data_IF_582502260450
#
_entry.id   IF_582502260450
#
_cell.length_a   1.000
_cell.length_b   1.000
_cell.length_c   1.000
_cell.angle_alpha   90.00
_cell.angle_beta   90.00
_cell.angle_gamma   90.00
#
_symmetry.space_group_name_H-M   'P 1'
#
loop_
_entity.id
_entity.type
_entity.pdbx_description
1 polymer ?
#
# COMPACT_ATOMS: atom_id res chain seq x y z
N UNK A 1 -10.10 5.46 -12.98
CA UNK A 1 -9.84 6.07 -11.58
C UNK A 1 -10.83 6.93 -11.68
N UNK A 2 -9.61 8.40 -12.17
CA UNK A 2 -10.56 9.74 -11.96
C UNK A 2 -11.89 9.91 -12.96
N UNK A 3 -11.82 9.36 -13.76
CA UNK A 3 -13.22 9.12 -15.12
C UNK A 3 -14.18 8.47 -14.01
N UNK A 4 -13.58 7.37 -13.39
CA UNK A 4 -14.79 6.27 -12.33
C UNK A 4 -15.02 7.22 -11.21
N UNK A 5 -14.47 8.25 -10.91
CA UNK A 5 -14.85 9.15 -9.50
C UNK A 5 -15.50 10.05 -10.05
N UNK A 6 -15.51 10.82 -10.91
CA UNK A 6 -16.14 11.96 -11.36
C UNK A 6 -17.26 11.54 -11.65
N UNK A 7 -17.48 10.46 -13.37
CA UNK A 7 -18.90 10.30 -13.69
C UNK A 7 -19.74 8.83 -13.03
N UNK A 8 -19.32 8.04 -12.28
CA UNK A 8 -19.70 7.24 -11.20
C UNK A 8 -20.36 7.63 -10.21
N UNK A 9 -19.49 7.93 -9.18
CA UNK A 9 -19.38 8.45 -8.03
C UNK A 9 -19.66 9.58 -7.42
N UNK A 10 -19.77 10.72 -8.55
CA UNK A 10 -19.88 11.69 -9.08
C UNK A 10 -18.89 13.20 -7.42
N UNK A 11 -17.75 12.55 -7.52
CA UNK A 11 -16.78 12.90 -7.18
C UNK A 11 -15.90 14.49 -7.35
N UNK A 12 -16.24 16.27 -7.28
CA UNK A 12 -15.94 16.46 -7.65
C UNK A 12 -14.38 16.59 -8.46
N UNK A 13 -14.30 16.81 -9.50
CA UNK A 13 -13.23 16.73 -10.66
C UNK A 13 -11.73 16.85 -9.74
N UNK A 14 -11.60 18.11 -9.37
CA UNK A 14 -10.20 18.42 -8.15
C UNK A 14 -9.79 17.57 -7.40
N UNK A 15 -10.73 16.94 -6.88
CA UNK A 15 -10.56 16.05 -5.72
C UNK A 15 -10.20 14.31 -6.51
N UNK A 16 -11.11 13.80 -6.99
CA UNK A 16 -10.73 13.00 -7.83
C UNK A 16 -9.07 13.06 -8.31
N UNK A 17 -8.75 14.15 -9.18
CA UNK A 17 -7.31 14.06 -9.57
C UNK A 17 -6.68 14.29 -8.46
N UNK A 18 -7.02 14.59 -7.45
CA UNK A 18 -5.90 14.58 -6.37
C UNK A 18 -6.03 13.49 -5.03
N UNK A 19 -6.60 12.92 -5.19
CA UNK A 19 -7.08 11.67 -4.20
C UNK A 19 -6.55 10.42 -5.75
N UNK A 20 -6.27 10.37 -6.86
CA UNK A 20 -5.83 9.66 -7.60
C UNK A 20 -3.97 9.92 -7.90
N UNK A 21 -4.08 10.94 -7.91
CA UNK A 21 -2.39 11.61 -7.91
C UNK A 21 -1.87 10.64 -6.49
N UNK A 22 -2.20 11.46 -5.73
CA UNK A 22 -1.48 10.98 -4.22
C UNK A 22 -2.02 9.43 -3.89
N UNK A 23 -2.68 8.79 -4.28
CA UNK A 23 -2.80 7.29 -3.84
C UNK A 23 -1.81 6.66 -4.85
N UNK A 24 -1.27 7.00 -6.21
CA UNK A 24 -0.25 6.80 -7.35
C UNK A 24 0.99 6.94 -6.59
N UNK A 25 0.97 7.61 -5.61
CA UNK A 25 2.35 8.03 -5.34
C UNK A 25 2.88 7.67 -3.82
N UNK A 26 1.38 7.74 -2.36
CA UNK A 26 1.88 7.30 -1.21
C UNK A 26 0.40 6.07 -0.68
N UNK A 27 -0.59 6.21 -1.73
CA UNK A 27 -1.45 5.51 -1.37
C UNK A 27 -1.61 3.99 -1.97
N UNK A 28 -0.20 3.51 -1.81
CA UNK A 28 0.17 1.80 -2.26
C UNK A 28 0.03 0.96 -1.03
N UNK A 29 -1.55 0.82 -0.59
CA UNK A 29 -1.63 -0.49 0.55
C UNK A 29 -1.23 -1.40 0.21
N UNK A 30 -1.51 -2.28 -0.70
CA UNK A 30 -1.53 -3.77 -1.30
C UNK A 30 0.11 -3.62 -1.55
N UNK A 31 0.51 -2.94 -2.27
CA UNK A 31 2.33 -3.03 -2.85
C UNK A 31 2.95 -2.41 -1.66
N UNK A 32 3.19 -1.31 -0.99
CA UNK A 32 3.86 -1.01 -0.17
C UNK A 32 3.30 -1.51 1.26
N UNK A 33 2.40 -1.76 1.85
CA UNK A 33 1.94 -2.04 3.09
C UNK A 33 1.63 -3.66 3.15
N UNK A 34 0.92 -4.48 2.41
CA UNK A 34 0.10 -5.45 2.60
C UNK A 34 1.23 -6.59 2.60
N UNK A 35 2.01 -6.26 1.01
CA UNK A 35 3.17 -7.14 0.76
C UNK A 35 4.33 -7.45 1.44
N UNK A 36 5.08 -6.37 2.01
CA UNK A 36 6.68 -6.28 2.66
C UNK A 36 6.28 -6.80 4.56
N UNK A 37 5.19 -6.61 4.97
CA UNK A 37 4.58 -6.77 6.06
C UNK A 37 4.04 -8.54 6.26
N UNK A 38 3.26 -9.04 4.95
CA UNK A 38 3.27 -10.24 4.71
C UNK A 38 4.30 -11.17 4.82
N UNK A 39 5.36 -10.69 3.82
CA UNK A 39 6.50 -11.24 3.82
C UNK A 39 7.53 -11.28 5.27
N UNK A 40 7.39 -10.51 5.78
CA UNK A 40 8.27 -10.00 7.24
C UNK A 40 7.37 -11.51 8.18
N UNK A 41 6.42 -11.16 8.86
CA UNK A 41 5.64 -12.29 8.89
C UNK A 41 5.77 -13.90 8.92
N UNK A 42 5.67 -14.26 7.20
CA UNK A 42 5.81 -14.95 6.87
C UNK A 42 7.62 -15.60 7.29
N UNK A 43 8.25 -14.83 7.21
CA UNK A 43 10.04 -15.17 7.32
C UNK A 43 10.21 -15.24 9.56
N UNK A 44 10.04 -14.36 10.34
CA UNK A 44 9.93 -14.35 11.14
C UNK A 44 10.23 -15.74 11.87
N UNK A 45 9.12 -16.49 12.20
CA UNK A 45 9.39 -18.05 12.42
C UNK A 45 10.58 -18.83 12.06
N UNK A 46 11.44 -18.63 10.85
CA UNK A 46 12.05 -19.19 10.32
C UNK A 46 13.53 -18.73 11.08
N UNK A 47 12.88 -17.26 11.61
CA UNK A 47 14.11 -16.67 12.50
C UNK A 47 14.01 -16.41 14.15
N UNK A 48 13.50 -17.65 14.32
CA UNK A 48 13.12 -17.55 15.87
C UNK A 48 12.45 -16.45 16.45
N UNK A 49 11.58 -15.98 15.80
CA UNK A 49 11.06 -14.66 15.95
C UNK A 49 9.41 -14.88 16.59
N UNK A 50 8.84 -14.94 17.16
CA UNK A 50 7.28 -14.97 17.53
C UNK A 50 6.66 -13.03 16.59
N UNK A 51 5.88 -13.98 15.17
CA UNK A 51 5.12 -12.88 14.48
C UNK A 51 3.94 -12.04 15.05
N UNK A 52 3.38 -12.19 16.53
CA UNK A 52 3.12 -11.53 17.41
C UNK A 52 3.24 -10.79 18.37
N UNK A 53 4.60 -10.72 18.64
CA UNK A 53 4.89 -9.83 19.71
C UNK A 53 5.28 -8.74 18.96
N UNK A 54 5.12 -7.87 20.29
CA UNK A 54 5.15 -6.40 20.34
C UNK A 54 6.57 -5.68 20.03
N UNK A 55 7.67 -6.58 20.18
CA UNK A 55 8.89 -6.17 19.59
C UNK A 55 8.99 -6.40 18.29
N UNK A 56 7.94 -7.30 17.36
CA UNK A 56 8.27 -7.01 16.15
C UNK A 56 7.12 -6.38 15.32
N UNK A 57 5.80 -6.30 16.00
CA UNK A 57 4.69 -6.01 15.28
C UNK A 57 4.77 -4.58 15.39
N UNK A 58 5.70 -3.85 16.14
CA UNK A 58 5.75 -2.65 16.37
C UNK A 58 7.02 -1.77 15.37
N UNK A 59 8.16 -1.77 15.44
CA UNK A 59 9.17 -1.95 14.31
C UNK A 59 8.68 -2.25 12.47
N UNK A 60 7.92 -3.37 12.84
CA UNK A 60 7.36 -3.45 11.32
C UNK A 60 6.63 -2.50 10.76
N UNK A 61 5.34 -2.18 11.32
CA UNK A 61 4.44 -1.13 11.39
C UNK A 61 4.97 -0.02 11.31
N UNK A 62 5.84 0.72 11.73
CA UNK A 62 6.49 1.85 11.82
C UNK A 62 7.39 2.26 10.69
N UNK A 63 8.41 1.02 10.50
CA UNK A 63 8.99 0.84 9.24
C UNK A 63 8.25 0.82 7.44
N UNK A 64 7.10 -0.24 7.80
CA UNK A 64 6.18 -0.18 6.50
C UNK A 64 5.74 1.23 6.45
N UNK A 65 5.19 1.77 6.97
CA UNK A 65 4.33 3.05 7.31
C UNK A 65 5.54 4.31 6.78
N UNK A 66 6.57 4.28 7.24
CA UNK A 66 7.67 5.27 6.58
C UNK A 66 8.21 4.25 5.08
N UNK A 67 8.50 3.55 5.36
CA UNK A 67 8.83 3.20 3.67
C UNK A 67 7.83 3.34 2.62
N UNK A 68 6.79 3.16 2.92
CA UNK A 68 5.47 3.37 1.95
C UNK A 68 5.05 4.73 1.30
N UNK A 69 6.13 5.65 1.63
CA UNK A 69 5.96 7.10 1.46
C UNK A 69 6.75 7.00 0.02
N UNK A 70 7.78 5.98 -0.06
CA UNK A 70 8.54 5.87 -1.11
C UNK A 70 8.35 5.06 -2.05
N UNK A 71 7.54 4.51 -2.16
CA UNK A 71 6.74 3.42 -3.13
C UNK A 71 5.65 3.81 -3.95
N UNK A 72 6.33 4.57 -5.28
CA UNK A 72 5.15 4.65 -6.21
C UNK A 72 4.62 3.48 -6.97
N UNK A 73 3.26 3.69 -7.23
CA UNK A 73 2.06 2.40 -7.90
C UNK A 73 3.13 2.44 -9.70
N UNK A 74 4.42 1.77 -9.51
CA UNK A 74 5.04 1.42 -10.83
C UNK A 74 5.26 -0.34 -10.52
N UNK A 75 5.42 -0.95 -11.58
CA UNK A 75 5.43 -2.69 -11.85
C UNK A 75 6.91 -2.38 -10.90
N UNK A 76 6.30 -3.87 -10.25
CA UNK A 76 7.32 -4.16 -9.50
C UNK A 76 7.94 -3.50 -7.97
N UNK A 77 6.46 -2.37 -7.51
CA UNK A 77 6.63 -1.51 -6.96
C UNK A 77 6.35 -2.62 -5.29
N UNK A 78 5.70 -3.23 -5.25
CA UNK A 78 5.73 -4.34 -3.78
C UNK A 78 7.10 -5.20 -3.95
N UNK A 79 8.18 -5.62 -5.16
CA UNK A 79 9.09 -6.47 -4.58
C UNK A 79 10.37 -5.25 -4.42
N UNK A 80 10.15 -3.99 -4.81
CA UNK A 80 10.71 -2.55 -4.11
C UNK A 80 10.83 -2.63 -2.28
N UNK A 81 9.31 -2.20 -1.92
CA UNK A 81 8.90 -2.69 -0.98
C UNK A 81 9.77 -3.23 -0.05
N UNK A 82 9.60 -4.75 -0.47
CA UNK A 82 10.12 -5.93 0.25
C UNK A 82 11.43 -5.50 0.33
N UNK A 83 12.17 -5.25 -0.72
CA UNK A 83 14.08 -5.24 -0.72
C UNK A 83 14.36 -3.95 0.33
N UNK A 84 13.03 -2.88 0.90
CA UNK A 84 13.47 -1.83 1.64
C UNK A 84 12.66 -2.36 3.39
N UNK A 85 12.19 -3.02 3.43
CA UNK A 85 11.56 -3.41 4.37
C UNK A 85 12.34 -4.57 5.03
N UNK A 86 11.89 -5.65 4.56
CA UNK A 86 12.97 -7.15 5.13
C UNK A 86 14.70 -6.54 5.42
N UNK A 87 15.39 -5.84 4.54
CA UNK A 87 16.79 -5.52 5.47
C UNK A 87 16.88 -4.36 7.12
N UNK A 88 15.66 -3.87 6.53
CA UNK A 88 15.08 -3.33 7.82
C UNK A 88 14.76 -2.93 9.21
N UNK A 89 14.51 -4.54 8.65
CA UNK A 89 13.81 -5.53 10.20
C UNK A 89 14.89 -6.87 9.98
N UNK A 90 15.87 -6.77 9.45
CA UNK A 90 17.33 -7.62 9.58
C UNK A 90 17.08 -9.06 8.83
N UNK A 91 15.72 -9.04 7.97
CA UNK A 91 15.39 -10.16 7.55
C UNK A 91 15.85 -10.50 6.15
N UNK A 92 16.20 -11.64 5.44
CA UNK A 92 16.67 -11.91 3.93
C UNK A 92 15.80 -11.81 3.15
N UNK A 93 16.25 -10.72 2.01
CA UNK A 93 15.48 -10.68 1.16
C UNK A 93 14.87 -12.27 -0.14
N UNK A 94 15.99 -12.74 -0.19
CA UNK A 94 15.53 -14.92 -0.35
C UNK A 94 14.45 -14.96 -1.14
N UNK A 95 13.25 -14.27 0.21
CA UNK A 95 11.64 -15.12 -0.07
C UNK A 95 10.92 -14.06 -1.24
N UNK A 96 11.63 -12.77 -1.28
CA UNK A 96 11.17 -11.59 -2.12
C UNK A 96 11.49 -11.92 -3.60
N UNK A 97 12.73 -12.83 -3.70
CA UNK A 97 13.45 -13.26 -4.82
C UNK A 97 12.72 -14.17 -5.17
N UNK A 98 12.07 -14.75 -4.47
CA UNK A 98 11.62 -16.55 -5.36
C UNK A 98 10.11 -16.30 -5.66
N UNK A 99 9.66 -15.17 -5.31
CA UNK A 99 7.69 -14.37 -5.33
C UNK A 99 7.87 -13.64 -6.46
N UNK A 100 9.17 -13.08 -7.21
CA UNK A 100 9.10 -12.54 -8.20
C UNK A 100 8.21 -13.03 -9.73
N UNK A 101 9.00 -14.33 -9.70
CA UNK A 101 7.98 -14.90 -11.18
C UNK A 101 6.70 -14.80 -10.90
N UNK A 102 5.98 -15.05 -9.83
CA UNK A 102 4.66 -15.07 -9.49
C UNK A 102 4.13 -13.52 -9.05
N UNK A 103 4.71 -12.52 -9.61
CA UNK A 103 4.67 -11.12 -8.65
C UNK A 103 3.09 -10.76 -9.80
N UNK A 104 3.38 -10.81 -11.10
CA UNK A 104 2.68 -10.06 -11.64
C UNK A 104 1.15 -10.82 -11.78
N UNK A 105 0.81 -12.33 -11.19
CA UNK A 105 -0.65 -12.91 -10.76
C UNK A 105 -1.29 -12.23 -9.45
N UNK A 106 -0.36 -12.09 -8.16
CA UNK A 106 -0.89 -11.44 -6.99
C UNK A 106 -0.79 -10.15 -7.55
N UNK A 107 -0.37 -9.21 -8.22
CA UNK A 107 0.01 -8.02 -8.37
C UNK A 107 -1.49 -7.22 -8.86
N UNK A 108 -2.42 -7.94 -9.56
CA UNK A 108 -3.82 -7.98 -9.99
C UNK A 108 -4.71 -7.48 -8.82
N UNK A 109 -4.76 -8.48 -8.10
CA UNK A 109 -5.39 -8.01 -6.70
C UNK A 109 -5.12 -6.86 -5.87
N UNK A 110 -3.91 -6.83 -6.12
CA UNK A 110 -2.55 -5.31 -4.77
C UNK A 110 -3.24 -4.12 -5.69
N UNK A 111 -2.89 -4.13 -7.00
CA UNK A 111 -3.31 -3.12 -7.93
C UNK A 111 -4.64 -3.14 -7.90
N UNK A 112 -6.07 -3.84 -7.68
CA UNK A 112 -7.32 -3.61 -7.52
C UNK A 112 -7.67 -2.71 -6.16
N UNK A 113 -6.59 -3.56 -4.74
CA UNK A 113 -7.00 -2.83 -3.73
C UNK A 113 -6.28 -1.38 -3.91
N UNK A 114 -5.40 -0.83 -4.58
CA UNK A 114 -4.57 0.47 -4.57
C UNK A 114 -5.61 1.27 -4.92
N UNK A 115 -5.79 1.07 -6.42
CA UNK A 115 -7.21 1.63 -6.96
C UNK A 115 -8.15 1.66 -6.48
N UNK A 116 -9.07 1.43 -5.34
CA UNK A 116 -9.85 1.13 -5.16
C UNK A 116 -9.72 1.95 -3.60
N UNK A 117 -8.56 1.97 -2.85
CA UNK A 117 -8.17 2.99 -1.83
C UNK A 117 -7.95 4.22 -2.34
N UNK A 118 -7.65 4.76 -3.50
CA UNK A 118 -7.47 6.29 -4.02
C UNK A 118 -9.09 6.54 -4.04
N UNK A 119 -9.87 5.72 -4.57
CA UNK A 119 -10.83 6.01 -5.11
C UNK A 119 -11.86 6.49 -3.49
N UNK A 120 -11.73 5.50 -2.82
CA UNK A 120 -12.42 5.74 -1.27
C UNK A 120 -12.12 7.02 -0.81
N UNK A 121 -10.64 7.39 -1.03
CA UNK A 121 -10.59 8.71 -0.10
C UNK A 121 -10.81 9.80 -1.01
N UNK A 122 -11.21 9.84 -2.44
CA UNK A 122 -11.74 11.06 -2.94
C UNK A 122 -13.10 11.05 -2.66
N UNK A 123 -13.80 9.67 -2.82
CA UNK A 123 -15.33 9.65 -2.32
C UNK A 123 -15.52 10.41 -0.73
N UNK A 124 -14.63 9.85 0.37
CA UNK A 124 -14.72 10.47 1.23
C UNK A 124 -14.40 11.85 2.07
N UNK A 125 -13.43 12.24 1.11
CA UNK A 125 -12.65 13.76 0.93
C UNK A 125 -13.74 14.37 0.52
N UNK A 126 -14.84 14.22 -1.03
CA UNK A 126 -15.76 14.94 -1.24
C UNK A 126 -17.07 14.86 -0.82
N UNK A 127 -17.37 13.67 0.26
CA UNK A 127 -18.32 13.75 1.28
C UNK A 127 -18.13 14.63 2.35
N UNK A 128 -17.36 15.02 2.66
CA UNK A 128 -16.44 15.24 4.03
C UNK A 128 -16.74 17.40 3.53
N UNK A 129 -15.90 17.44 2.52
CA UNK A 129 -16.12 19.13 2.30
C UNK A 129 -17.20 19.58 1.98
N UNK A 130 -18.50 18.66 1.42
CA UNK A 130 -19.81 18.93 1.09
C UNK A 130 -20.46 19.55 2.47
N UNK A 131 -20.30 18.31 3.08
CA UNK A 131 -20.68 19.19 4.54
C UNK A 131 -20.20 20.13 5.16
N UNK A 132 -19.02 20.31 5.04
CA UNK A 132 -18.34 21.98 6.13
C UNK A 132 -18.89 22.90 4.87
N UNK A 133 -19.16 22.72 4.00
CA UNK A 133 -19.96 24.05 3.04
C UNK A 133 -21.39 24.00 3.02
N UNK A 134 -21.98 23.58 3.76
CA UNK A 134 -23.51 23.83 4.25
C UNK A 134 -23.54 23.68 5.72
N UNK A 135 -22.72 24.03 6.17
CA UNK A 135 -22.27 24.00 7.84
C UNK A 135 -21.85 26.18 8.03
#
# INVERSE_FOLDING_TARGET
>A
NVETQVDGLKVPEPIANLSATFGATIGQNGCAGIYPAMLAVMIAPSMGIDPLSFSFIVPLVAIVAISSFGIAGVGGGATFAALVVLPAMGFPVTVAAVLISVEPLIDMARTALNVNGAMTAGVLTGRWLRKGAKA
#
